data_IF_840059969429
#
_entry.id   IF_840059969429
#
_cell.length_a   1.000
_cell.length_b   1.000
_cell.length_c   1.000
_cell.angle_alpha   90.00
_cell.angle_beta   90.00
_cell.angle_gamma   90.00
#
_symmetry.space_group_name_H-M   'P 1'
#
loop_
_entity.id
_entity.type
_entity.pdbx_description
1 polymer ?
#
# COMPACT_ATOMS: atom_id res chain seq x y z
N UNK A 1 0.67 22.37 -17.75
CA UNK A 1 0.40 20.76 -17.66
C UNK A 1 -0.59 20.51 -16.66
N UNK A 2 -1.77 19.79 -17.31
CA UNK A 2 -3.13 20.26 -16.58
C UNK A 2 -3.04 18.76 -15.14
N UNK A 3 -3.17 19.70 -14.33
CA UNK A 3 -3.36 19.01 -12.91
C UNK A 3 -4.19 18.12 -12.91
N UNK A 4 -5.15 17.62 -13.22
CA UNK A 4 -5.97 16.84 -13.25
C UNK A 4 -5.65 15.17 -14.32
N UNK A 5 -5.13 14.55 -13.81
CA UNK A 5 -4.68 13.37 -14.47
C UNK A 5 -5.46 12.92 -15.24
N UNK A 6 -7.17 12.33 -15.02
CA UNK A 6 -7.80 11.65 -15.71
C UNK A 6 -8.49 12.67 -17.15
N UNK A 7 -8.13 14.27 -17.05
CA UNK A 7 -8.54 15.16 -18.37
C UNK A 7 -7.33 14.87 -19.32
N UNK A 8 -5.44 15.36 -18.42
CA UNK A 8 -4.57 14.72 -18.97
C UNK A 8 -4.41 13.35 -20.15
N UNK A 9 -5.05 12.28 -19.24
CA UNK A 9 -5.24 11.06 -20.05
C UNK A 9 -6.57 11.29 -21.55
N UNK A 10 -7.26 11.81 -21.05
CA UNK A 10 -8.18 12.19 -22.06
C UNK A 10 -7.46 13.22 -23.28
N UNK A 11 -6.92 14.22 -23.18
CA UNK A 11 -5.98 15.24 -24.11
C UNK A 11 -4.75 14.27 -24.59
N UNK A 12 -4.48 13.29 -23.82
CA UNK A 12 -3.33 12.82 -24.42
C UNK A 12 -4.06 11.21 -25.51
N UNK A 13 -5.49 11.34 -25.11
CA UNK A 13 -6.13 9.97 -26.34
C UNK A 13 -6.86 10.75 -27.84
N UNK A 14 -6.32 12.15 -27.57
CA UNK A 14 -7.22 13.22 -29.08
C UNK A 14 -5.49 13.62 -29.42
N UNK A 15 -4.09 12.48 -29.31
CA UNK A 15 -3.19 13.10 -29.93
C UNK A 15 -2.83 11.25 -30.10
N UNK A 16 -3.55 10.71 -30.44
CA UNK A 16 -3.31 9.16 -31.05
C UNK A 16 -2.96 9.50 -32.43
N UNK A 17 -2.12 8.80 -32.53
CA UNK A 17 -1.65 8.79 -34.43
C UNK A 17 -2.30 7.81 -34.92
N UNK A 18 -3.36 7.71 -35.93
CA UNK A 18 -4.01 7.17 -36.17
C UNK A 18 -2.80 5.43 -37.00
N UNK A 19 -2.57 4.83 -36.69
CA UNK A 19 -2.13 3.36 -36.67
C UNK A 19 -1.73 3.23 -38.48
N UNK A 20 -1.28 2.72 -38.98
CA UNK A 20 -1.00 2.80 -40.44
C UNK A 20 -1.50 2.50 -41.64
N UNK A 21 -3.17 2.46 -40.94
CA UNK A 21 -4.07 2.04 -42.34
C UNK A 21 -4.29 2.91 -43.54
N UNK A 22 -3.81 4.24 -43.54
CA UNK A 22 -3.99 4.83 -44.74
C UNK A 22 -5.75 5.66 -44.57
N UNK A 23 -6.10 5.61 -43.21
CA UNK A 23 -7.22 6.38 -42.79
C UNK A 23 -6.76 7.89 -42.41
N UNK A 24 -7.33 8.93 -43.54
CA UNK A 24 -6.96 10.14 -43.33
C UNK A 24 -7.88 10.47 -42.23
N UNK A 25 -7.37 11.48 -41.21
CA UNK A 25 -7.71 11.85 -40.26
C UNK A 25 -8.55 13.45 -40.34
N UNK A 26 -9.58 12.92 -40.47
CA UNK A 26 -10.54 14.46 -40.92
C UNK A 26 -10.06 15.35 -39.60
N UNK A 27 -9.69 16.68 -39.73
CA UNK A 27 -9.60 17.50 -38.62
C UNK A 27 -10.88 18.19 -38.07
N UNK A 28 -11.91 16.98 -37.25
CA UNK A 28 -13.01 17.63 -36.97
C UNK A 28 -12.41 19.15 -36.33
N UNK A 29 -12.59 20.09 -35.86
CA UNK A 29 -12.76 21.06 -34.76
C UNK A 29 -13.52 20.21 -33.90
N UNK A 30 -13.00 20.06 -32.52
CA UNK A 30 -13.62 20.25 -31.72
C UNK A 30 -13.61 21.07 -31.06
N UNK A 31 -14.70 21.37 -30.72
CA UNK A 31 -15.74 22.17 -29.79
C UNK A 31 -14.67 22.35 -28.70
N UNK A 32 -14.46 23.48 -28.22
CA UNK A 32 -13.72 23.43 -26.82
C UNK A 32 -14.63 23.31 -25.63
N UNK A 33 -15.11 22.27 -25.76
CA UNK A 33 -16.30 21.82 -24.49
C UNK A 33 -15.51 20.45 -23.62
N UNK A 34 -14.09 21.31 -23.19
CA UNK A 34 -13.56 20.30 -22.29
C UNK A 34 -13.90 20.11 -21.10
N UNK A 35 -14.84 18.07 -21.41
CA UNK A 35 -15.62 17.61 -20.39
C UNK A 35 -15.07 17.92 -19.08
N UNK A 36 -16.23 18.29 -17.79
CA UNK A 36 -15.72 18.15 -16.58
C UNK A 36 -15.64 17.06 -16.25
N UNK A 37 -14.30 16.38 -16.48
CA UNK A 37 -13.80 14.88 -15.58
C UNK A 37 -13.32 15.38 -14.07
N UNK A 38 -13.71 14.69 -13.23
CA UNK A 38 -13.22 14.84 -12.17
C UNK A 38 -12.61 13.62 -11.68
N UNK A 39 -11.25 14.45 -11.14
CA UNK A 39 -10.06 13.44 -11.28
C UNK A 39 -10.57 12.65 -10.03
N UNK A 40 -9.05 11.33 -10.57
CA UNK A 40 -8.87 10.20 -9.19
C UNK A 40 -8.04 10.88 -8.13
N UNK A 41 -9.29 10.13 -6.85
CA UNK A 41 -8.52 10.45 -5.39
C UNK A 41 -6.87 10.36 -5.00
N UNK A 42 -6.63 11.17 -4.31
CA UNK A 42 -4.94 11.20 -3.85
C UNK A 42 -4.59 9.87 -3.17
N UNK A 43 -5.38 8.66 -2.93
CA UNK A 43 -5.17 7.60 -2.50
C UNK A 43 -5.74 6.70 -3.38
N UNK A 44 -5.78 6.49 -4.74
CA UNK A 44 -5.79 5.74 -5.81
C UNK A 44 -4.63 6.41 -6.82
N UNK A 45 -4.47 7.76 -7.21
CA UNK A 45 -3.37 8.50 -7.75
C UNK A 45 -1.98 7.49 -7.02
N UNK A 46 -2.21 7.19 -5.25
CA UNK A 46 -0.85 6.45 -4.48
C UNK A 46 -0.98 4.93 -5.21
N UNK A 47 -1.84 4.29 -5.42
CA UNK A 47 -2.10 2.72 -5.27
C UNK A 47 -1.47 2.47 -6.82
N UNK A 48 -1.78 3.29 -8.12
CA UNK A 48 -1.39 3.85 -9.47
C UNK A 48 0.05 4.28 -9.15
N UNK A 49 0.57 4.77 -8.36
CA UNK A 49 1.88 4.86 -8.75
C UNK A 49 2.87 3.88 -7.58
N UNK A 50 2.52 3.38 -6.84
CA UNK A 50 3.21 2.27 -6.45
C UNK A 50 2.82 0.91 -7.08
N UNK A 51 1.62 0.67 -8.18
CA UNK A 51 1.49 -0.28 -8.96
C UNK A 51 2.35 -0.42 -10.56
N UNK A 52 2.77 1.36 -10.52
CA UNK A 52 3.51 1.40 -12.02
C UNK A 52 5.09 1.78 -11.35
N UNK A 53 5.07 2.26 -10.05
CA UNK A 53 6.77 2.46 -10.11
C UNK A 53 7.88 2.24 -9.29
N UNK A 54 6.58 1.39 -8.12
CA UNK A 54 7.27 0.74 -6.69
C UNK A 54 7.31 1.63 -5.70
N UNK A 55 6.69 2.99 -5.85
CA UNK A 55 7.20 4.17 -4.94
C UNK A 55 5.84 5.03 -5.22
N UNK A 56 5.76 5.58 -3.79
CA UNK A 56 5.39 7.09 -3.89
C UNK A 56 5.70 8.55 -3.64
N UNK A 57 6.14 9.50 -4.22
CA UNK A 57 7.14 10.06 -4.26
C UNK A 57 6.78 11.35 -3.40
N UNK A 58 5.27 11.39 -2.81
CA UNK A 58 4.47 12.25 -1.80
C UNK A 58 4.27 12.23 -0.41
N UNK A 59 4.22 10.40 0.00
CA UNK A 59 3.97 10.35 0.92
C UNK A 59 3.90 8.71 1.13
N UNK A 60 3.59 7.92 2.50
CA UNK A 60 3.14 6.58 2.21
C UNK A 60 1.61 6.59 2.86
N UNK A 61 1.56 5.51 2.23
CA UNK A 61 0.39 4.21 2.69
C UNK A 61 -0.53 4.46 3.52
N UNK A 62 0.31 4.61 4.40
CA UNK A 62 0.17 4.59 5.99
C UNK A 62 -0.48 6.08 6.85
N UNK A 63 -0.23 7.07 6.00
CA UNK A 63 -1.01 8.02 6.26
C UNK A 63 -2.20 8.54 5.70
N UNK A 64 -2.56 7.47 5.04
CA UNK A 64 -4.13 7.51 4.53
C UNK A 64 -4.80 6.36 5.71
N UNK A 65 -4.10 5.35 5.99
CA UNK A 65 -4.36 4.30 7.17
C UNK A 65 -4.65 4.60 8.23
N UNK A 66 -3.60 5.08 8.82
CA UNK A 66 -3.27 5.10 10.16
C UNK A 66 -4.53 5.84 11.25
N UNK A 67 -4.82 6.52 10.17
CA UNK A 67 -6.28 7.66 10.62
C UNK A 67 -7.90 6.84 11.12
N UNK A 68 -7.65 5.60 10.97
CA UNK A 68 -8.42 4.23 10.51
C UNK A 68 -8.24 3.25 11.57
N UNK A 69 -6.78 3.41 12.03
CA UNK A 69 -6.38 2.13 12.87
C UNK A 69 -6.89 2.76 14.38
N UNK A 70 -7.09 1.74 15.15
CA UNK A 70 -7.12 1.62 16.60
C UNK A 70 -5.92 2.67 17.56
N UNK A 71 -5.80 3.95 18.11
CA UNK A 71 -4.53 4.53 18.69
C UNK A 71 -3.89 2.88 19.69
N UNK A 72 -4.37 1.68 19.41
CA UNK A 72 -3.51 0.94 20.47
C UNK A 72 -2.57 0.51 19.31
N UNK A 73 -2.39 0.56 17.85
CA UNK A 73 -1.37 0.29 16.73
C UNK A 73 -0.31 1.05 16.97
N UNK A 74 0.59 0.48 17.27
CA UNK A 74 2.06 1.27 17.67
C UNK A 74 2.12 1.69 16.06
N UNK A 75 3.65 2.80 16.17
CA UNK A 75 4.23 2.81 14.91
C UNK A 75 5.48 2.21 14.96
N UNK A 76 6.15 1.72 13.64
CA UNK A 76 7.88 0.99 13.79
C UNK A 76 8.47 1.30 14.52
N UNK A 77 8.71 2.74 15.08
CA UNK A 77 9.68 3.35 15.85
C UNK A 77 9.15 3.19 17.01
N UNK A 78 7.93 3.16 17.45
CA UNK A 78 7.99 2.83 18.66
C UNK A 78 8.16 1.78 19.51
N UNK A 79 8.41 0.89 18.33
CA UNK A 79 8.52 -1.12 18.38
C UNK A 79 10.02 -1.19 19.61
N UNK A 80 10.75 -0.26 18.85
CA UNK A 80 12.07 -0.25 19.57
C UNK A 80 12.41 0.43 21.25
N UNK A 81 11.53 0.37 21.84
CA UNK A 81 11.39 1.11 23.04
C UNK A 81 10.88 0.74 24.05
N UNK A 82 9.87 -0.80 23.39
CA UNK A 82 9.72 -1.49 24.59
C UNK A 82 10.37 -3.16 24.90
N UNK A 83 9.67 -3.02 25.89
CA UNK A 83 10.68 -4.43 26.68
C UNK A 83 10.11 -5.59 26.01
N UNK A 84 11.13 -6.51 25.96
CA UNK A 84 11.52 -7.89 26.07
C UNK A 84 10.23 -8.38 26.19
N UNK A 85 9.00 -9.39 25.73
CA UNK A 85 7.48 -9.66 26.12
C UNK A 85 6.52 -8.92 25.98
N UNK A 86 7.26 -7.88 25.74
CA UNK A 86 5.26 -6.78 25.69
C UNK A 86 4.81 -7.13 24.16
N UNK A 87 3.31 -7.24 24.22
CA UNK A 87 2.46 -7.67 23.28
C UNK A 87 1.99 -6.41 22.86
N UNK A 88 2.06 -6.24 21.80
CA UNK A 88 1.97 -5.57 20.44
C UNK A 88 0.97 -5.52 19.90
N UNK A 89 0.22 -4.41 18.63
CA UNK A 89 0.14 -4.36 17.48
C UNK A 89 0.67 -3.37 16.62
N UNK A 90 0.99 -4.08 15.74
CA UNK A 90 1.93 -3.15 14.41
C UNK A 90 1.11 -2.91 13.63
N UNK A 91 0.77 -1.91 12.66
CA UNK A 91 0.68 -2.17 11.38
C UNK A 91 1.43 -1.41 9.67
N UNK A 92 1.56 -2.22 9.06
CA UNK A 92 2.37 -1.61 8.00
C UNK A 92 2.03 -2.38 6.54
N UNK A 93 2.91 -1.50 5.39
CA UNK A 93 2.99 -2.15 4.24
C UNK A 93 4.49 -3.84 4.26
N UNK A 94 3.90 -4.42 3.60
CA UNK A 94 4.93 -5.68 3.52
C UNK A 94 6.41 -5.81 2.84
N UNK A 95 7.38 -4.77 2.95
CA UNK A 95 8.08 -4.83 2.00
C UNK A 95 8.96 -5.87 1.48
N UNK A 96 9.46 -6.55 2.05
CA UNK A 96 10.42 -7.34 2.05
C UNK A 96 9.87 -9.01 2.86
N UNK A 97 9.97 -9.71 2.00
CA UNK A 97 9.80 -11.47 2.50
C UNK A 97 11.41 -12.00 2.29
N UNK A 98 11.36 -12.91 3.46
CA UNK A 98 12.92 -13.81 3.43
C UNK A 98 12.20 -14.87 3.82
N UNK A 99 12.91 -15.62 3.21
CA UNK A 99 12.60 -17.81 3.71
C UNK A 99 14.16 -17.89 3.69
N UNK A 100 14.81 -17.72 5.12
CA UNK A 100 16.21 -17.95 5.26
C UNK A 100 16.09 -19.73 5.01
N UNK A 101 16.94 -20.20 4.22
CA UNK A 101 17.31 -21.71 4.31
C UNK A 101 18.07 -21.96 5.56
N UNK A 102 17.59 -23.28 6.24
CA UNK A 102 17.55 -23.71 7.70
C UNK A 102 16.94 -23.14 8.66
N UNK A 103 16.14 -22.63 8.79
CA UNK A 103 15.17 -21.95 9.73
C UNK A 103 13.92 -22.36 9.87
N UNK A 104 13.98 -23.85 9.48
CA UNK A 104 12.67 -24.60 9.67
C UNK A 104 11.56 -23.57 9.26
N UNK A 105 11.20 -22.94 8.58
CA UNK A 105 10.21 -22.65 7.29
C UNK A 105 9.66 -21.36 8.11
N UNK A 106 10.32 -20.74 8.95
CA UNK A 106 10.42 -19.26 9.46
C UNK A 106 10.37 -18.21 9.00
N UNK A 107 9.80 -17.81 8.52
CA UNK A 107 9.58 -16.42 7.06
C UNK A 107 9.71 -15.04 8.27
N UNK A 108 10.35 -14.37 7.48
CA UNK A 108 10.54 -13.10 8.23
C UNK A 108 10.28 -12.04 6.79
N UNK A 109 9.71 -11.05 7.32
CA UNK A 109 8.85 -10.00 6.77
C UNK A 109 8.88 -8.79 7.33
N UNK A 110 9.43 -7.51 6.99
CA UNK A 110 9.50 -6.47 6.79
C UNK A 110 8.56 -5.35 6.87
N UNK A 111 8.18 -4.98 7.71
CA UNK A 111 7.15 -4.13 7.54
C UNK A 111 7.52 -2.70 7.84
N UNK A 112 7.13 -1.74 6.53
CA UNK A 112 7.23 -0.43 6.66
C UNK A 112 5.82 0.63 7.14
N UNK A 113 6.18 1.91 7.85
CA UNK A 113 4.81 2.51 8.04
C UNK A 113 5.55 3.96 7.60
N UNK A 114 4.31 5.04 8.24
CA UNK A 114 4.86 6.34 7.66
C UNK A 114 6.28 7.22 8.43
N UNK A 115 6.74 6.13 9.02
CA UNK A 115 7.98 6.97 10.61
C UNK A 115 9.22 5.86 10.32
N UNK A 116 9.03 4.80 9.76
CA UNK A 116 10.44 3.29 9.74
C UNK A 116 9.73 2.39 9.54
N UNK A 117 10.48 1.29 9.60
CA UNK A 117 10.13 -0.25 9.29
C UNK A 117 10.34 -0.82 10.86
N UNK A 118 9.80 -2.06 10.77
CA UNK A 118 10.14 -3.21 11.69
C UNK A 118 9.98 -4.89 11.31
N UNK A 119 11.02 -5.60 11.34
CA UNK A 119 11.11 -6.81 11.48
C UNK A 119 9.78 -7.58 12.29
N UNK A 120 9.35 -8.84 11.05
CA UNK A 120 8.43 -9.35 11.78
C UNK A 120 8.59 -10.63 11.69
N UNK A 121 8.92 -11.73 12.42
CA UNK A 121 9.11 -12.89 12.95
C UNK A 121 7.91 -14.12 12.98
N UNK A 122 7.84 -14.97 12.00
CA UNK A 122 6.03 -15.70 11.18
C UNK A 122 6.83 -17.04 11.57
N UNK A 123 6.63 -17.80 12.64
CA UNK A 123 6.75 -19.48 12.48
C UNK A 123 6.00 -19.92 11.47
N UNK A 124 6.05 -21.13 11.00
CA UNK A 124 5.61 -22.05 10.23
C UNK A 124 4.13 -22.04 10.39
N UNK A 125 3.57 -22.28 11.28
CA UNK A 125 1.91 -22.28 11.60
C UNK A 125 1.19 -21.38 11.80
N UNK A 126 2.11 -20.37 12.01
CA UNK A 126 0.96 -18.54 11.91
C UNK A 126 1.33 -18.15 10.51
N UNK A 127 2.58 -18.48 9.55
CA UNK A 127 2.32 -18.29 8.07
C UNK A 127 1.30 -18.75 7.19
N UNK A 128 0.81 -20.32 7.79
CA UNK A 128 0.21 -20.86 7.11
C UNK A 128 -1.16 -20.15 7.31
N UNK A 129 -1.56 -20.29 8.11
CA UNK A 129 -3.04 -19.30 8.98
C UNK A 129 -3.02 -18.00 7.94
N UNK A 130 -1.97 -17.56 8.35
CA UNK A 130 -1.96 -15.73 7.76
C UNK A 130 -1.72 -15.84 6.37
N UNK A 131 -0.90 -16.55 5.66
CA UNK A 131 -0.35 -16.31 4.14
C UNK A 131 -1.44 -15.73 3.28
N UNK A 132 -2.56 -15.71 3.63
CA UNK A 132 -3.71 -14.44 2.31
C UNK A 132 -3.28 -13.06 2.76
N UNK A 133 -3.62 -12.94 4.60
CA UNK A 133 -3.42 -11.48 4.87
C UNK A 133 -2.00 -11.07 4.24
N UNK A 134 -1.19 -11.81 4.25
CA UNK A 134 0.44 -11.06 3.52
C UNK A 134 0.40 -10.70 2.67
N UNK A 135 -0.44 -10.85 1.87
CA UNK A 135 -0.51 -10.41 0.20
C UNK A 135 -1.33 -9.42 0.00
N UNK A 136 -2.23 -8.46 1.08
CA UNK A 136 -2.36 -7.26 0.98
C UNK A 136 -1.29 -6.00 1.22
N UNK A 137 -1.87 -4.89 0.66
CA UNK A 137 -0.67 -3.60 0.92
C UNK A 137 -0.38 -3.43 2.56
N UNK A 138 -1.90 -3.39 3.19
CA UNK A 138 -1.48 -3.19 4.49
C UNK A 138 -2.05 -4.34 5.49
N UNK A 139 -0.71 -4.60 5.99
CA UNK A 139 -1.21 -5.75 7.11
C UNK A 139 -1.19 -5.28 8.44
N UNK A 140 -1.93 -5.61 9.55
CA UNK A 140 -2.38 -5.41 11.11
C UNK A 140 -1.80 -6.73 11.43
N UNK A 141 -0.64 -6.73 12.20
CA UNK A 141 0.29 -7.80 13.00
C UNK A 141 -0.05 -7.61 14.78
N UNK A 142 -0.53 -8.73 15.35
CA UNK A 142 0.05 -9.24 16.49
C UNK A 142 0.77 -9.52 16.84
N UNK A 143 1.36 -9.60 18.44
CA UNK A 143 2.69 -10.16 18.27
C UNK A 143 3.10 -9.97 19.63
N UNK A 144 4.69 -10.80 19.97
CA UNK A 144 5.50 -10.23 20.67
C UNK A 144 6.38 -9.14 21.05
N UNK A 145 6.90 -8.54 21.47
CA UNK A 145 8.44 -8.11 21.27
C UNK A 145 9.73 -9.07 21.92
N UNK A 146 10.75 -9.34 20.58
CA UNK A 146 11.84 -10.39 20.98
C UNK A 146 12.74 -9.10 20.67
N UNK A 147 13.86 -9.34 21.33
CA UNK A 147 15.08 -8.80 21.13
C UNK A 147 16.24 -9.52 21.33
N UNK A 148 16.91 -9.79 20.51
CA UNK A 148 17.70 -10.82 20.32
C UNK A 148 18.83 -9.98 19.68
N UNK A 149 20.19 -9.97 20.17
CA UNK A 149 21.63 -9.58 19.55
C UNK A 149 21.58 -8.00 19.22
N UNK A 150 20.99 -7.17 20.25
CA UNK A 150 20.61 -5.68 19.68
C UNK A 150 19.48 -5.44 18.76
N UNK A 151 19.16 -6.14 18.02
CA UNK A 151 17.85 -6.48 17.44
C UNK A 151 16.62 -6.36 17.87
N UNK A 152 15.65 -5.77 17.47
CA UNK A 152 13.66 -5.82 18.09
C UNK A 152 13.07 -6.30 17.30
N UNK A 153 12.76 -7.46 17.30
CA UNK A 153 11.92 -8.16 16.24
C UNK A 153 10.37 -8.55 16.83
N UNK A 154 9.82 -8.65 15.62
CA UNK A 154 8.02 -8.69 16.74
C UNK A 154 7.67 -10.49 16.04
N UNK A 155 7.69 -11.29 17.30
CA UNK A 155 7.29 -12.70 17.01
C UNK A 155 5.97 -12.80 16.67
N UNK A 156 5.29 -12.81 16.06
CA UNK A 156 4.08 -12.41 15.14
C UNK A 156 2.68 -13.78 15.89
N UNK A 157 1.88 -13.65 16.47
CA UNK A 157 0.59 -14.69 17.06
C UNK A 157 -0.17 -14.07 15.86
N UNK A 158 -0.42 -13.10 15.27
CA UNK A 158 -1.66 -13.24 14.17
C UNK A 158 -1.48 -12.13 13.22
N UNK A 159 -1.85 -11.98 12.07
CA UNK A 159 -2.30 -11.43 10.95
C UNK A 159 -2.95 -10.77 10.31
N UNK A 160 -3.52 -9.58 10.15
CA UNK A 160 -4.79 -9.36 9.52
C UNK A 160 -4.94 -8.47 8.35
N UNK A 161 -5.23 -8.88 7.22
CA UNK A 161 -5.14 -7.73 5.82
C UNK A 161 -6.47 -6.28 6.78
N UNK A 162 -5.54 -5.26 6.44
CA UNK A 162 -6.36 -4.04 6.37
C UNK A 162 -6.69 -3.78 4.96
N UNK A 163 -8.25 -3.75 5.18
CA UNK A 163 -8.81 -2.81 4.13
C UNK A 163 -9.06 -1.44 3.92
N UNK A 164 -8.30 -1.17 3.15
CA UNK A 164 -8.06 0.39 3.19
C UNK A 164 -9.46 0.95 2.46
N UNK A 165 -9.76 0.26 1.38
CA UNK A 165 -10.69 0.61 0.37
C UNK A 165 -12.63 0.86 1.45
N UNK A 166 -12.31 0.07 2.21
CA UNK A 166 -13.78 -0.46 3.48
C UNK A 166 -14.01 0.45 3.86
N UNK A 167 -13.79 1.96 4.19
CA UNK A 167 -14.19 3.31 4.65
C UNK A 167 -14.39 4.39 3.37
N UNK A 168 -13.72 4.37 2.89
CA UNK A 168 -13.64 5.59 1.53
C UNK A 168 -15.31 5.65 1.07
N UNK A 169 -15.84 7.10 0.90
CA UNK A 169 -16.66 7.19 0.45
C UNK A 169 -17.05 7.45 -0.55
N UNK A 170 -18.03 6.12 -1.65
CA UNK A 170 -18.01 5.74 -2.68
C UNK A 170 -18.37 6.81 -3.72
N UNK A 171 -16.94 6.99 -4.82
CA UNK A 171 -17.27 7.93 -5.66
C UNK A 171 -18.76 7.90 -5.96
N UNK A 172 -19.83 9.04 -5.98
CA UNK A 172 -21.05 9.00 -6.91
C UNK A 172 -21.29 8.91 -8.22
N UNK A 173 -21.26 7.25 -8.47
CA UNK A 173 -21.72 7.26 -9.61
C UNK A 173 -22.79 7.55 -10.00
N UNK A 174 -22.61 8.89 -10.88
CA UNK A 174 -23.79 9.07 -11.77
C UNK A 174 -24.11 8.82 -12.77
N UNK A 175 -25.22 8.13 -12.72
CA UNK A 175 -26.40 7.53 -13.96
C UNK A 175 -26.68 8.47 -15.12
#
# INVERSE_FOLDING_TARGET
>A
VTPNRRLALWEAGLYERPTKSGQMVLPLSMDDNVPDIEDIDDYDKMLDEYETMGIYPKGHIMEFVRPKLSPQVLKTVDVETLAEGDQIMVAGWPIARQHPKGQDGTVFVTVEDEVGDTQLIIWPKVFERCRKALRSHVILARGVISKWDGTVNVVVSDIKAVDVRANMPRSHDWH
#
